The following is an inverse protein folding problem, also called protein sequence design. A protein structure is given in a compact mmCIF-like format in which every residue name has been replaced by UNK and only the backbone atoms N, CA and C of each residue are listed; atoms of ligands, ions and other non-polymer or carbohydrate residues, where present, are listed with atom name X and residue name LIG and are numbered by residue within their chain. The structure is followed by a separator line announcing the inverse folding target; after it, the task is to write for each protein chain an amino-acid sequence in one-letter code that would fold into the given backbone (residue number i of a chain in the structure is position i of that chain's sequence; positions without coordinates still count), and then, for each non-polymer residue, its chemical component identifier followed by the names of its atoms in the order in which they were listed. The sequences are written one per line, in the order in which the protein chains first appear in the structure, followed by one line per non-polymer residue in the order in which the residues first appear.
data_IF_839272280966
#
_entry.id   IF_839272280966
#
_cell.length_a   1.000
_cell.length_b   1.000
_cell.length_c   1.000
_cell.angle_alpha   90.00
_cell.angle_beta   90.00
_cell.angle_gamma   90.00
#
_symmetry.space_group_name_H-M   'P 1'
#
loop_
_entity.id
_entity.type
_entity.pdbx_description
1 polymer ?
#
# COMPACT_ATOMS: atom_id res chain seq x y z
N UNK A 1 8.84 -0.33 -2.81
CA UNK A 1 9.59 -0.47 -1.75
C UNK A 1 9.69 -2.05 -1.01
N UNK A 2 9.08 -3.04 -0.88
CA UNK A 2 8.72 -4.27 -0.35
C UNK A 2 9.34 -5.15 -1.06
N UNK A 3 8.99 -5.38 -2.67
CA UNK A 3 9.86 -6.16 -3.44
C UNK A 3 11.06 -5.76 -3.72
N UNK A 4 11.38 -4.51 -3.73
CA UNK A 4 12.63 -4.20 -4.08
C UNK A 4 13.33 -4.43 -2.90
N UNK A 5 12.97 -4.73 -1.63
CA UNK A 5 13.71 -4.92 -0.07
C UNK A 5 13.88 -6.74 -0.19
N UNK A 6 13.17 -7.02 -1.02
CA UNK A 6 13.40 -8.90 -0.98
C UNK A 6 14.24 -9.32 -2.01
N UNK A 7 13.91 -8.45 -3.35
CA UNK A 7 15.32 -8.47 -4.55
C UNK A 7 16.56 -8.23 -4.05
N UNK A 8 16.99 -7.03 -3.42
CA UNK A 8 17.49 -6.99 -3.01
C UNK A 8 18.93 -7.58 -2.35
N UNK A 9 18.13 -8.82 -1.79
CA UNK A 9 18.98 -10.36 -1.32
C UNK A 9 19.89 -10.72 -2.44
N UNK A 10 19.55 -10.51 -3.52
CA UNK A 10 20.65 -11.44 -4.90
C UNK A 10 21.04 -10.54 -5.72
N UNK A 11 20.21 -9.37 -5.86
CA UNK A 11 20.19 -8.39 -7.04
C UNK A 11 20.61 -7.25 -6.60
N UNK A 12 21.39 -6.59 -8.00
CA UNK A 12 21.44 -4.99 -7.68
C UNK A 12 20.24 -4.31 -8.19
N UNK A 13 19.33 -3.81 -7.21
CA UNK A 13 17.92 -3.33 -8.32
C UNK A 13 17.98 -2.45 -7.90
N UNK A 14 17.53 -1.41 -9.05
CA UNK A 14 17.24 -0.32 -9.32
C UNK A 14 15.33 -0.08 -9.15
N UNK A 15 15.20 0.92 -8.47
CA UNK A 15 13.85 0.75 -8.29
C UNK A 15 13.10 2.91 -8.36
N UNK A 16 11.75 2.92 -8.20
CA UNK A 16 11.35 4.26 -8.66
C UNK A 16 12.08 4.71 -7.02
N UNK A 17 11.68 6.25 -7.08
CA UNK A 17 12.58 6.81 -6.22
C UNK A 17 11.16 7.81 -5.40
N UNK A 18 10.76 8.07 -4.15
CA UNK A 18 9.86 8.91 -3.78
C UNK A 18 8.55 8.45 -4.81
N UNK A 19 7.76 9.97 -5.75
CA UNK A 19 6.83 9.85 -6.45
C UNK A 19 7.00 9.91 -8.03
N UNK A 20 8.18 9.41 -8.10
CA UNK A 20 8.43 9.14 -9.53
C UNK A 20 8.09 8.31 -10.57
N UNK A 21 6.39 8.18 -10.40
CA UNK A 21 5.78 6.88 -10.98
C UNK A 21 4.81 7.58 -11.96
N UNK A 22 4.56 8.83 -12.25
CA UNK A 22 3.95 9.23 -13.21
C UNK A 22 4.36 9.21 -14.70
N UNK A 23 4.06 9.99 -15.92
CA UNK A 23 4.46 10.04 -17.51
C UNK A 23 5.65 11.21 -17.25
N UNK A 24 6.51 11.88 -16.03
CA UNK A 24 7.19 12.44 -16.21
C UNK A 24 8.34 11.84 -15.35
N UNK A 25 8.23 11.24 -14.17
CA UNK A 25 9.13 10.70 -13.48
C UNK A 25 9.48 9.02 -13.72
N UNK A 26 8.36 8.42 -14.23
CA UNK A 26 9.00 7.09 -14.54
C UNK A 26 10.32 7.17 -15.99
N UNK A 27 10.20 8.15 -16.87
CA UNK A 27 11.28 8.13 -17.72
C UNK A 27 12.38 8.66 -17.28
N UNK A 28 12.43 9.52 -16.07
CA UNK A 28 13.57 9.88 -15.55
C UNK A 28 14.06 8.70 -14.54
N UNK A 29 13.44 7.74 -13.55
CA UNK A 29 13.82 6.81 -13.31
C UNK A 29 14.12 5.71 -13.87
N UNK A 30 14.01 5.38 -15.14
CA UNK A 30 14.28 4.37 -16.48
C UNK A 30 15.75 4.80 -16.79
N UNK A 31 16.21 6.81 -16.66
CA UNK A 31 17.32 7.05 -17.09
C UNK A 31 18.34 6.62 -16.65
N UNK A 32 18.07 6.75 -14.99
CA UNK A 32 19.21 6.62 -14.12
C UNK A 32 19.29 5.22 -13.81
N UNK A 33 19.07 3.88 -14.70
CA UNK A 33 19.38 2.64 -14.76
C UNK A 33 20.59 2.76 -15.51
N UNK A 34 21.35 2.20 -15.29
CA UNK A 34 23.09 1.72 -15.94
C UNK A 34 23.12 -0.04 -15.95
N UNK A 35 24.56 -0.15 -16.17
CA UNK A 35 24.90 -1.42 -16.16
C UNK A 35 24.67 -2.37 -15.17
N UNK A 36 25.20 -1.97 -13.95
CA UNK A 36 25.17 -2.62 -12.58
C UNK A 36 23.43 -3.17 -12.27
N UNK A 37 22.77 -2.68 -12.58
CA UNK A 37 21.37 -3.18 -12.25
C UNK A 37 20.84 -4.24 -12.58
N UNK A 38 20.38 -4.81 -12.61
CA UNK A 38 19.63 -6.22 -13.00
C UNK A 38 18.15 -6.21 -13.03
N UNK A 39 17.73 -5.78 -11.96
CA UNK A 39 16.54 -5.68 -12.21
C UNK A 39 16.02 -4.53 -11.89
N UNK A 40 14.94 -3.71 -12.25
CA UNK A 40 13.76 -3.02 -11.92
C UNK A 40 12.81 -3.02 -11.28
N UNK A 41 12.65 -2.38 -10.62
CA UNK A 41 11.14 -2.21 -9.75
C UNK A 41 10.70 -0.83 -9.55
N UNK A 42 9.50 -0.85 -10.75
CA UNK A 42 9.47 0.58 -11.34
C UNK A 42 7.52 0.63 -11.04
N UNK A 43 7.26 1.26 -10.27
CA UNK A 43 6.20 1.81 -9.28
C UNK A 43 5.30 2.94 -10.91
N UNK A 44 3.97 2.54 -10.99
CA UNK A 44 3.17 3.28 -12.22
C UNK A 44 1.92 3.88 -11.37
N UNK A 45 1.70 4.92 -11.21
CA UNK A 45 0.69 5.98 -10.69
C UNK A 45 0.12 6.64 -11.81
N UNK A 46 -1.15 6.37 -11.53
CA UNK A 46 -2.16 6.87 -12.34
C UNK A 46 -3.73 7.67 -11.97
N UNK A 47 -3.90 8.84 -13.05
CA UNK A 47 -5.09 9.66 -12.79
C UNK A 47 -5.93 9.56 -13.58
N UNK A 48 -6.13 9.39 -14.62
CA UNK A 48 -6.60 9.03 -15.58
C UNK A 48 -7.00 8.32 -16.78
N UNK A 49 -7.81 8.00 -17.22
CA UNK A 49 -7.55 6.77 -18.80
C UNK A 49 -6.47 7.08 -19.76
N UNK A 50 -5.53 6.05 -20.05
CA UNK A 50 -4.84 5.73 -20.90
C UNK A 50 -3.59 6.31 -20.70
N UNK A 51 -3.23 6.55 -19.19
CA UNK A 51 -1.60 6.87 -18.82
C UNK A 51 -0.73 5.21 -18.31
N UNK A 52 -1.44 4.23 -17.89
CA UNK A 52 -1.31 3.33 -17.18
C UNK A 52 -0.51 2.66 -19.06
N UNK A 53 -1.28 2.74 -20.20
CA UNK A 53 -0.83 2.20 -21.65
C UNK A 53 0.49 3.41 -21.65
N UNK A 54 0.72 4.62 -21.42
CA UNK A 54 1.93 4.65 -21.92
C UNK A 54 3.13 4.43 -20.80
N UNK A 55 3.23 4.84 -19.72
CA UNK A 55 4.29 4.04 -18.48
C UNK A 55 3.95 2.43 -19.10
N UNK A 56 3.81 1.50 -19.04
CA UNK A 56 4.00 0.75 -19.21
C UNK A 56 4.23 0.45 -20.73
N UNK A 57 4.42 1.15 -21.51
CA UNK A 57 5.15 0.89 -23.28
C UNK A 57 6.29 1.15 -23.05
N UNK A 58 6.63 2.23 -22.34
CA UNK A 58 7.76 2.80 -22.41
C UNK A 58 8.76 1.56 -21.29
N UNK A 59 7.86 0.94 -19.54
CA UNK A 59 8.29 0.07 -18.75
C UNK A 59 9.05 -1.07 -19.82
N UNK A 60 7.93 -1.53 -20.45
CA UNK A 60 8.14 -2.87 -20.90
C UNK A 60 7.86 -3.92 -20.14
N UNK A 61 7.18 -4.39 -19.21
CA UNK A 61 7.37 -4.88 -17.87
C UNK A 61 7.80 -6.39 -18.11
N UNK A 62 8.17 -7.34 -17.51
CA UNK A 62 8.57 -8.77 -17.24
C UNK A 62 7.19 -9.35 -16.57
N UNK A 63 7.01 -8.42 -15.20
CA UNK A 63 6.21 -8.73 -14.09
C UNK A 63 5.53 -7.66 -14.03
N UNK A 64 4.48 -8.36 -13.99
CA UNK A 64 2.98 -7.28 -13.41
C UNK A 64 2.68 -7.39 -12.32
N UNK A 65 2.66 -6.30 -11.62
CA UNK A 65 2.25 -6.63 -10.05
C UNK A 65 1.16 -5.58 -9.78
N UNK A 66 -0.07 -6.02 -9.40
CA UNK A 66 -1.23 -5.37 -8.86
C UNK A 66 -1.75 -5.74 -7.28
N UNK A 67 -1.78 -4.40 -6.46
CA UNK A 67 -1.53 -5.13 -5.25
C UNK A 67 -3.36 -4.94 -4.84
N UNK A 68 -3.75 -3.78 -5.18
CA UNK A 68 -5.55 -3.57 -4.68
C UNK A 68 -5.86 -2.63 -5.94
N UNK A 69 -7.34 -2.40 -6.12
CA UNK A 69 -8.06 -1.75 -6.65
C UNK A 69 -9.30 -0.87 -5.53
N UNK A 70 -8.29 -0.05 -5.24
CA UNK A 70 -8.77 0.91 -3.99
C UNK A 70 -9.89 2.06 -4.83
N UNK A 71 -10.37 3.10 -3.95
CA UNK A 71 -11.17 4.30 -4.55
C UNK A 71 -10.41 5.07 -4.48
N UNK A 72 -8.79 5.16 -4.62
CA UNK A 72 -7.90 6.25 -4.66
C UNK A 72 -8.28 7.13 -6.51
N UNK A 73 -8.68 8.14 -6.55
CA UNK A 73 -9.04 8.97 -7.98
C UNK A 73 -10.11 8.36 -8.69
N UNK A 74 -11.50 8.41 -7.60
CA UNK A 74 -12.72 7.49 -8.33
C UNK A 74 -13.54 9.16 -8.75
N UNK A 75 -12.79 10.70 -8.31
CA UNK A 75 -13.31 11.47 -9.27
C UNK A 75 -13.34 11.55 -10.93
N UNK A 76 -12.34 10.65 -11.41
CA UNK A 76 -11.75 10.79 -13.02
C UNK A 76 -12.01 9.38 -13.21
N UNK A 77 -11.85 7.89 -12.38
CA UNK A 77 -12.12 6.60 -13.10
C UNK A 77 -13.47 6.26 -12.65
N UNK A 78 -14.51 7.09 -12.20
CA UNK A 78 -15.99 7.14 -11.10
C UNK A 78 -16.02 5.83 -11.13
N UNK A 79 -15.74 4.68 -10.79
CA UNK A 79 -15.81 3.38 -10.36
C UNK A 79 -14.89 2.55 -10.16
N UNK A 80 -14.76 1.78 -9.60
CA UNK A 80 -13.33 0.74 -9.17
C UNK A 80 -13.64 -0.41 -10.56
N UNK A 81 -14.35 -0.66 -11.25
CA UNK A 81 -14.08 -1.38 -12.50
C UNK A 81 -13.35 -0.43 -12.90
N UNK A 82 -13.53 0.85 -13.16
CA UNK A 82 -12.79 2.09 -14.18
C UNK A 82 -11.14 1.95 -13.40
N UNK A 83 -11.08 2.05 -12.26
CA UNK A 83 -9.66 1.44 -11.69
C UNK A 83 -8.98 0.57 -12.59
N UNK A 84 -9.64 -1.01 -12.36
CA UNK A 84 -9.46 -1.97 -13.08
C UNK A 84 -8.80 -1.64 -14.00
N UNK A 85 -9.57 -1.52 -14.77
CA UNK A 85 -10.27 -1.52 -16.04
C UNK A 85 -8.19 -0.31 -16.53
N UNK A 86 -7.86 0.38 -15.88
CA UNK A 86 -7.31 1.08 -16.55
C UNK A 86 -5.74 0.64 -15.80
N UNK A 87 -5.24 0.26 -14.91
CA UNK A 87 -4.30 -0.27 -13.94
C UNK A 87 -4.07 -1.84 -15.01
N UNK A 88 -5.11 -2.47 -15.34
CA UNK A 88 -4.98 -3.80 -15.91
C UNK A 88 -4.17 -3.09 -17.44
N UNK A 89 -4.06 -2.43 -17.95
CA UNK A 89 -3.72 -1.51 -19.09
C UNK A 89 -1.66 -2.45 -19.45
N UNK A 90 -1.08 -2.09 -17.90
CA UNK A 90 -0.34 -2.64 -17.99
C UNK A 90 0.54 -4.14 -17.87
N UNK A 91 -0.66 -4.96 -18.67
CA UNK A 91 -0.52 -6.39 -18.74
C UNK A 91 -0.46 -6.33 -20.32
N UNK A 92 -1.61 -5.41 -20.90
CA UNK A 92 -1.10 -5.36 -22.22
C UNK A 92 -0.09 -4.84 -22.89
N UNK A 93 1.34 -4.54 -22.46
CA UNK A 93 2.54 -4.21 -22.70
C UNK A 93 3.50 -5.11 -22.23
N UNK A 94 2.91 -5.97 -21.09
CA UNK A 94 4.24 -7.08 -20.90
C UNK A 94 4.88 -7.66 -22.08
N UNK A 95 6.08 -8.01 -21.62
CA UNK A 95 7.16 -9.29 -22.61
C UNK A 95 6.42 -10.22 -22.79
N UNK A 96 6.11 -10.98 -24.07
CA UNK A 96 5.73 -12.70 -24.23
C UNK A 96 6.77 -13.13 -23.19
N UNK A 97 6.14 -14.23 -22.67
CA UNK A 97 6.54 -15.11 -21.16
C UNK A 97 6.82 -14.22 -20.03
N UNK A 98 6.16 -13.05 -20.01
CA UNK A 98 6.43 -12.96 -18.57
C UNK A 98 4.95 -13.25 -17.82
N UNK A 99 5.02 -12.37 -16.36
CA UNK A 99 4.08 -13.04 -15.41
C UNK A 99 2.88 -12.29 -14.86
N UNK A 100 1.86 -12.49 -14.17
CA UNK A 100 0.89 -11.64 -13.57
C UNK A 100 0.50 -12.11 -11.99
N UNK A 101 0.97 -11.20 -11.39
CA UNK A 101 0.64 -11.48 -9.91
C UNK A 101 -0.27 -10.64 -8.93
N UNK A 102 -1.47 -11.26 -8.61
CA UNK A 102 -2.60 -10.50 -8.43
C UNK A 102 -2.66 -10.57 -7.31
N UNK A 103 -3.26 -9.66 -6.25
CA UNK A 103 -3.98 -9.83 -4.61
C UNK A 103 -5.11 -10.72 -4.81
N UNK A 104 -4.78 -11.55 -4.20
CA UNK A 104 -6.63 -13.01 -4.40
C UNK A 104 -7.12 -12.27 -3.31
N UNK A 105 -6.90 -11.38 -2.13
CA UNK A 105 -8.11 -11.11 -1.66
C UNK A 105 -8.42 -9.54 -1.83
N UNK A 106 -8.13 -9.05 -3.36
CA UNK A 106 -9.23 -7.92 -3.63
C UNK A 106 -10.20 -8.58 -4.37
N UNK A 107 -11.74 -8.34 -4.07
CA UNK A 107 -12.59 -8.97 -4.75
C UNK A 107 -12.99 -8.82 -6.71
N UNK A 108 -12.32 -7.86 -6.86
CA UNK A 108 -11.77 -7.41 -8.29
C UNK A 108 -10.77 -8.27 -8.89
N UNK A 109 -9.82 -8.40 -8.54
CA UNK A 109 -8.63 -8.96 -9.13
C UNK A 109 -8.46 -10.79 -9.07
N UNK A 110 -9.26 -11.44 -7.86
CA UNK A 110 -9.79 -12.66 -7.83
C UNK A 110 -10.22 -13.14 -8.67
N UNK A 111 -10.96 -12.16 -9.07
CA UNK A 111 -11.79 -12.73 -10.70
C UNK A 111 -11.33 -12.43 -11.80
N UNK A 112 -10.39 -11.86 -11.72
CA UNK A 112 -9.63 -11.45 -13.47
C UNK A 112 -9.09 -13.25 -13.84
N UNK A 113 -10.01 -13.30 -15.15
CA UNK A 113 -9.21 -14.51 -15.77
C UNK A 113 -7.77 -14.03 -16.33
N UNK A 114 -7.25 -15.60 -17.00
CA UNK A 114 -6.68 -14.87 -18.23
C UNK A 114 -6.15 -13.71 -19.46
N UNK A 115 -5.08 -13.17 -18.90
CA UNK A 115 -4.88 -11.65 -20.23
C UNK A 115 -3.55 -11.98 -20.97
N UNK A 116 -4.13 -12.34 -22.32
CA UNK A 116 -2.75 -12.25 -23.68
C UNK A 116 -2.40 -14.11 -23.52
N UNK A 117 -3.01 -15.01 -22.77
CA UNK A 117 -3.03 -16.35 -22.72
C UNK A 117 -1.79 -16.11 -20.98
N UNK A 118 -1.55 -15.64 -20.29
CA UNK A 118 -0.62 -15.62 -19.39
C UNK A 118 -2.13 -16.38 -17.98
N UNK A 119 -1.93 -16.81 -17.12
CA UNK A 119 -3.04 -17.29 -16.34
C UNK A 119 -1.75 -16.11 -15.14
N UNK A 120 -3.01 -15.43 -14.10
CA UNK A 120 -2.56 -14.76 -13.25
C UNK A 120 -2.35 -16.18 -12.26
N UNK A 121 -1.00 -15.35 -11.48
CA UNK A 121 -0.92 -16.35 -9.87
C UNK A 121 -1.19 -15.73 -9.00
N UNK A 122 -1.74 -15.58 -7.88
CA UNK A 122 -2.29 -15.03 -7.04
C UNK A 122 -1.64 -14.88 -5.90
N UNK A 123 -1.26 -13.70 -5.13
CA UNK A 123 -1.16 -13.66 -3.25
C UNK A 123 -2.08 -12.95 -2.31
N UNK A 124 -1.84 -13.55 -1.77
CA UNK A 124 -3.05 -13.11 -0.39
C UNK A 124 -2.99 -14.06 1.12
N UNK A 125 -3.98 -13.34 1.98
CA UNK A 125 -4.27 -14.54 3.22
C UNK A 125 -5.11 -15.70 2.77
N UNK A 126 -5.52 -15.82 1.87
CA UNK A 126 -6.53 -17.33 1.52
C UNK A 126 -5.94 -18.12 0.66
N UNK A 127 -6.16 -19.53 1.51
CA UNK A 127 -5.37 -20.66 0.53
C UNK A 127 -5.57 -20.67 -0.47
N UNK A 128 -6.36 -20.50 -1.12
CA UNK A 128 -6.24 -20.54 -2.36
C UNK A 128 -5.41 -19.58 -3.64
N UNK A 129 -4.87 -18.48 -2.52
CA UNK A 129 -3.63 -17.98 -3.43
C UNK A 129 -2.68 -19.23 -3.77
N UNK A 130 -1.83 -19.30 -4.59
CA UNK A 130 -0.46 -19.73 -4.30
C UNK A 130 0.45 -19.39 -3.48
N UNK A 131 0.34 -17.86 -3.38
CA UNK A 131 1.61 -17.61 -1.89
C UNK A 131 0.41 -16.81 -1.31
N UNK A 132 0.70 -17.75 0.25
CA UNK A 132 -0.09 -17.07 1.39
C UNK A 132 0.20 -16.89 2.61
N UNK A 133 -0.58 -16.68 3.28
CA UNK A 133 -0.04 -16.45 4.86
C UNK A 133 -1.22 -17.48 5.98
N UNK A 134 -0.49 -18.02 6.69
CA UNK A 134 -0.90 -18.32 8.01
C UNK A 134 -0.72 -17.82 9.33
N UNK A 135 -1.32 -17.62 10.53
CA UNK A 135 -0.88 -17.69 11.39
C UNK A 135 0.04 -15.58 11.90
N UNK A 136 -1.09 -15.47 11.15
CA UNK A 136 -1.21 -13.78 11.50
C UNK A 136 -1.56 -13.27 12.72
N UNK A 137 -0.14 -13.05 13.17
CA UNK A 137 -0.09 -12.71 14.76
C UNK A 137 0.19 -10.73 14.78
N UNK A 138 -0.87 -9.95 15.06
CA UNK A 138 -0.44 -8.70 15.53
C UNK A 138 0.80 -8.63 16.80
N UNK A 139 2.19 -8.36 16.40
CA UNK A 139 2.95 -7.42 17.01
C UNK A 139 3.28 -6.14 17.68
N UNK A 140 1.68 -5.75 17.33
CA UNK A 140 1.20 -4.31 17.58
C UNK A 140 2.01 -3.18 16.95
N UNK A 141 2.26 -2.02 17.01
CA UNK A 141 3.22 -1.17 16.48
C UNK A 141 4.66 -1.78 15.57
N UNK A 142 5.22 -2.95 16.22
CA UNK A 142 6.46 -4.03 16.00
C UNK A 142 6.18 -4.28 14.28
N UNK A 143 4.82 -4.56 14.09
CA UNK A 143 4.40 -5.40 12.79
C UNK A 143 3.76 -6.45 13.25
N UNK A 144 3.82 -7.62 12.30
CA UNK A 144 2.99 -8.98 12.36
C UNK A 144 3.69 -9.82 12.14
N UNK A 145 4.05 -10.87 12.95
CA UNK A 145 4.40 -12.38 12.88
C UNK A 145 3.40 -13.20 11.58
N UNK A 146 4.13 -14.17 10.86
CA UNK A 146 3.00 -14.88 10.08
C UNK A 146 3.76 -16.49 9.49
N UNK A 147 3.61 -17.40 9.30
CA UNK A 147 4.14 -18.22 7.95
C UNK A 147 3.74 -18.04 6.97
N UNK A 148 4.56 -18.12 5.95
CA UNK A 148 4.45 -17.18 4.30
C UNK A 148 4.56 -19.13 4.20
N UNK A 149 3.80 -19.60 2.95
CA UNK A 149 3.96 -20.52 2.18
C UNK A 149 3.95 -20.26 0.58
N UNK A 150 4.76 -21.21 -0.28
CA UNK A 150 4.88 -20.75 -1.41
C UNK A 150 4.31 -22.25 -1.66
N UNK A 151 4.42 -22.39 -3.45
CA UNK A 151 3.62 -23.12 -4.31
C UNK A 151 4.47 -24.16 -4.38
N UNK A 152 5.73 -24.09 -4.39
CA UNK A 152 7.27 -25.54 -3.75
C UNK A 152 6.43 -26.66 -2.71
N UNK A 153 4.79 -25.96 -1.99
CA UNK A 153 4.91 -27.04 -0.50
C UNK A 153 5.70 -26.34 0.41
N UNK A 154 7.13 -26.15 0.21
CA UNK A 154 7.96 -24.97 1.26
C UNK A 154 7.30 -23.72 1.86
N UNK A 155 7.33 -23.73 3.38
CA UNK A 155 7.30 -22.67 4.29
C UNK A 155 7.77 -22.41 5.43
N UNK A 156 7.78 -20.77 5.75
CA UNK A 156 8.61 -20.21 6.78
C UNK A 156 8.26 -19.41 7.73
N UNK A 157 8.64 -19.39 8.55
CA UNK A 157 7.97 -17.83 9.71
C UNK A 157 8.87 -16.80 9.24
N UNK A 158 8.26 -15.69 9.16
CA UNK A 158 8.76 -14.67 8.94
C UNK A 158 7.90 -13.26 9.89
N UNK A 159 8.45 -12.23 10.09
CA UNK A 159 8.39 -10.63 10.91
C UNK A 159 8.30 -9.38 9.69
N UNK A 160 6.84 -9.53 9.69
CA UNK A 160 6.77 -8.13 8.46
C UNK A 160 6.92 -7.14 9.28
N UNK A 161 8.08 -6.26 9.76
CA UNK A 161 8.58 -4.94 10.13
C UNK A 161 7.54 -3.53 10.26
N UNK A 162 6.53 -3.36 9.61
CA UNK A 162 5.50 -1.96 9.68
C UNK A 162 4.18 -3.39 9.93
N UNK A 163 3.50 -2.37 10.91
CA UNK A 163 2.44 -2.16 11.29
C UNK A 163 0.97 -2.44 9.85
N UNK A 164 0.20 -3.48 10.88
CA UNK A 164 -1.04 -3.51 9.59
C UNK A 164 -1.23 -4.60 8.73
N UNK A 165 -1.90 -5.42 9.12
CA UNK A 165 -2.51 -6.65 8.24
C UNK A 165 -2.26 -6.63 6.76
N UNK A 166 -2.42 -5.16 6.14
CA UNK A 166 -2.09 -4.92 4.96
C UNK A 166 -0.68 -5.01 4.41
N UNK A 167 0.15 -4.98 5.46
CA UNK A 167 1.78 -4.91 5.10
C UNK A 167 2.00 -6.45 5.13
N UNK A 168 1.11 -7.35 5.39
CA UNK A 168 1.41 -9.01 5.14
C UNK A 168 1.61 -9.16 3.67
N UNK A 169 0.07 -8.63 2.90
CA UNK A 169 -0.23 -8.65 1.47
C UNK A 169 1.00 -8.41 0.83
N UNK A 170 1.64 -6.62 1.56
CA UNK A 170 2.83 -6.59 0.72
C UNK A 170 4.01 -7.10 0.49
N UNK A 171 4.19 -7.57 2.12
CA UNK A 171 5.29 -9.10 2.18
C UNK A 171 5.29 -10.18 0.95
N UNK A 172 3.80 -11.08 0.74
CA UNK A 172 3.24 -12.05 0.19
C UNK A 172 3.82 -11.46 -1.71
N UNK A 173 3.40 -10.36 -1.69
CA UNK A 173 3.99 -9.70 -3.08
C UNK A 173 5.52 -9.61 -3.28
N UNK A 174 6.25 -9.01 -2.45
CA UNK A 174 7.30 -9.20 -2.55
C UNK A 174 7.76 -10.34 -2.51
N UNK A 175 7.50 -11.46 -1.85
CA UNK A 175 7.60 -13.35 -1.88
C UNK A 175 7.60 -14.15 -3.17
N UNK A 176 5.87 -13.43 -3.62
CA UNK A 176 5.59 -13.98 -4.72
C UNK A 176 6.60 -13.30 -6.13
N UNK A 177 7.40 -12.33 -6.09
CA UNK A 177 8.15 -11.69 -7.60
C UNK A 177 9.30 -12.50 -6.71
N UNK A 178 10.03 -12.33 -5.28
CA UNK A 178 11.10 -12.70 -5.05
C UNK A 178 11.46 -14.51 -5.66
N UNK A 179 10.40 -15.37 -5.39
CA UNK A 179 10.25 -17.24 -5.75
C UNK A 179 10.48 -16.91 -7.34
N UNK A 180 9.74 -16.33 -8.30
CA UNK A 180 10.15 -16.28 -9.52
C UNK A 180 11.11 -15.85 -9.98
N UNK A 181 11.80 -14.92 -9.30
CA UNK A 181 13.38 -14.81 -9.91
C UNK A 181 14.07 -15.55 -8.85
N UNK A 182 13.69 -16.94 -8.18
CA UNK A 182 14.77 -17.82 -7.87
C UNK A 182 15.32 -17.39 -6.59
N UNK A 183 14.91 -16.65 -5.94
CA UNK A 183 15.52 -16.35 -4.60
C UNK A 183 15.15 -17.23 -3.68
N UNK A 184 15.78 -17.63 -2.62
CA UNK A 184 15.37 -18.80 -1.54
C UNK A 184 14.63 -18.25 -0.61
N UNK A 185 13.90 -19.28 -0.15
CA UNK A 185 13.05 -18.60 1.52
C UNK A 185 13.63 -17.82 2.14
N UNK A 186 15.42 -17.90 2.57
CA UNK A 186 15.64 -17.65 3.27
C UNK A 186 15.84 -16.18 2.87
N UNK A 187 16.45 -16.01 1.50
CA UNK A 187 16.58 -14.75 0.77
C UNK A 187 15.35 -13.89 0.79
N UNK A 188 14.36 -14.39 0.76
CA UNK A 188 12.51 -13.69 1.24
C UNK A 188 12.66 -12.92 2.26
N UNK A 189 12.80 -13.79 2.89
CA UNK A 189 12.58 -13.60 4.81
C UNK A 189 13.63 -12.74 5.23
N UNK A 190 14.85 -12.66 5.01
CA UNK A 190 15.73 -11.65 4.70
C UNK A 190 15.25 -10.48 4.32
N UNK A 191 14.79 -10.10 3.34
CA UNK A 191 14.33 -9.06 2.77
C UNK A 191 12.95 -8.18 3.17
N UNK A 192 11.91 -9.68 3.35
CA UNK A 192 10.96 -8.54 4.13
C UNK A 192 11.25 -8.41 5.62
N UNK A 193 12.21 -8.82 6.58
CA UNK A 193 12.57 -9.08 7.53
C UNK A 193 13.61 -7.21 7.93
N UNK A 194 14.30 -7.53 6.83
CA UNK A 194 15.17 -6.22 6.64
C UNK A 194 14.63 -4.96 6.10
N UNK A 195 13.35 -4.99 5.69
CA UNK A 195 12.53 -3.69 5.03
C UNK A 195 12.93 -2.27 5.83
N UNK A 196 13.92 -1.48 5.37
CA UNK A 196 13.68 0.00 5.93
C UNK A 196 12.56 0.46 6.33
N UNK A 197 12.66 1.18 7.48
CA UNK A 197 11.36 2.40 7.58
C UNK A 197 11.01 3.43 6.59
N UNK A 198 10.38 3.64 6.13
CA UNK A 198 9.87 4.90 4.92
C UNK A 198 9.20 6.21 5.42
N UNK A 199 10.08 6.97 5.24
CA UNK A 199 9.51 8.39 5.98
C UNK A 199 8.13 8.39 4.88
N UNK A 200 7.39 9.38 6.21
CA UNK A 200 5.55 9.46 5.80
C UNK A 200 4.42 8.15 5.44
N UNK A 201 5.23 7.17 5.64
CA UNK A 201 4.62 5.66 5.75
C UNK A 201 4.36 4.60 6.74
N UNK A 202 3.55 4.43 7.45
CA UNK A 202 3.90 3.96 8.66
C UNK A 202 5.07 3.76 9.27
N UNK A 203 5.51 5.00 9.00
CA UNK A 203 7.10 5.30 10.18
C UNK A 203 6.68 5.85 11.03
N UNK A 204 6.93 4.65 12.43
CA UNK A 204 7.28 4.82 13.79
C UNK A 204 8.77 5.59 14.47
N UNK A 205 8.56 6.52 14.72
CA UNK A 205 9.48 7.49 15.57
C UNK A 205 9.18 7.23 16.89
N UNK A 206 10.05 7.21 17.78
CA UNK A 206 10.48 6.97 18.86
C UNK A 206 11.04 8.53 19.34
N UNK A 207 10.50 8.51 20.77
CA UNK A 207 11.07 10.00 20.81
C UNK A 207 10.95 9.78 22.75
N UNK A 208 11.48 10.17 23.67
CA UNK A 208 12.02 10.28 24.72
C UNK A 208 10.20 10.26 25.95
N UNK A 209 9.41 11.04 25.14
CA UNK A 209 8.00 11.19 25.53
C UNK A 209 7.01 10.85 24.76
N UNK A 210 6.93 10.51 23.53
CA UNK A 210 5.94 9.98 22.71
C UNK A 210 6.15 8.91 21.45
N UNK A 211 5.69 8.25 20.65
CA UNK A 211 5.62 7.64 19.51
C UNK A 211 5.16 8.26 18.54
N UNK A 212 5.52 8.63 17.80
CA UNK A 212 4.48 9.20 16.39
C UNK A 212 4.40 8.14 15.31
N UNK A 213 3.49 8.10 14.79
CA UNK A 213 3.33 7.15 13.43
C UNK A 213 3.07 7.99 12.59
N UNK A 214 4.26 8.39 11.39
CA UNK A 214 4.27 8.94 10.75
C UNK A 214 3.86 8.35 9.42
N UNK A 215 2.23 8.67 8.99
CA UNK A 215 1.98 8.20 7.83
C UNK A 215 1.46 9.35 7.22
N UNK A 216 1.77 10.27 6.59
CA UNK A 216 1.52 11.69 5.92
C UNK A 216 1.99 11.97 4.73
N UNK A 217 2.40 11.12 3.91
CA UNK A 217 2.58 10.67 2.49
C UNK A 217 1.33 11.23 1.62
N UNK A 218 0.09 10.62 1.82
CA UNK A 218 -1.17 10.59 1.35
C UNK A 218 -2.06 9.83 1.91
N UNK A 219 -3.07 10.38 1.76
CA UNK A 219 -4.47 10.24 2.53
C UNK A 219 -5.69 10.09 1.57
N UNK A 220 -6.22 8.50 1.89
CA UNK A 220 -7.75 8.15 1.26
C UNK A 220 -8.18 8.04 2.79
N UNK A 221 -9.69 7.48 2.15
CA UNK A 221 -10.38 6.50 3.50
C UNK A 221 -9.98 5.25 3.71
N UNK A 222 -9.83 4.46 2.52
CA UNK A 222 -8.83 3.24 3.09
C UNK A 222 -7.91 3.50 4.06
N UNK A 223 -6.74 3.74 3.56
CA UNK A 223 -5.52 4.45 3.71
C UNK A 223 -5.46 4.84 5.45
N UNK A 224 -6.50 5.93 5.29
CA UNK A 224 -6.73 6.66 7.20
C UNK A 224 -7.08 5.65 8.27
N UNK A 225 -8.23 4.95 7.34
CA UNK A 225 -8.65 3.95 8.03
C UNK A 225 -7.73 3.07 8.77
N UNK A 226 -6.81 2.74 7.72
CA UNK A 226 -5.87 1.26 7.95
C UNK A 226 -4.78 1.72 9.11
N UNK A 227 -4.33 3.23 9.11
CA UNK A 227 -3.51 4.03 10.08
C UNK A 227 -4.05 4.43 11.16
N UNK A 228 -5.24 4.32 11.41
CA UNK A 228 -6.55 4.64 12.67
C UNK A 228 -6.41 3.71 12.89
N UNK A 229 -6.31 2.45 12.86
CA UNK A 229 -6.07 0.80 13.42
C UNK A 229 -4.85 0.56 13.83
N UNK A 230 -4.01 0.66 13.09
CA UNK A 230 -2.20 0.67 13.23
C UNK A 230 -2.31 1.66 14.99
N UNK A 231 -2.59 3.00 14.79
CA UNK A 231 -2.80 3.86 16.06
C UNK A 231 -3.79 3.25 16.99
N UNK A 232 -4.70 2.38 17.05
CA UNK A 232 -5.21 1.54 17.78
C UNK A 232 -4.39 0.76 18.68
N UNK A 233 -3.55 -0.14 18.31
CA UNK A 233 -2.72 -0.81 18.66
C UNK A 233 -1.85 -0.35 19.81
N UNK A 234 -1.84 0.92 19.81
CA UNK A 234 -1.04 1.66 20.53
C UNK A 234 -1.13 1.47 22.06
N UNK A 235 -0.19 1.62 22.94
CA UNK A 235 0.07 1.43 24.50
C UNK A 235 -0.73 3.47 24.84
N UNK A 236 -1.08 3.72 25.59
CA UNK A 236 -1.41 4.87 26.35
C UNK A 236 -2.51 5.70 25.32
N UNK A 237 -2.62 6.76 25.77
CA UNK A 237 -3.17 7.86 25.45
C UNK A 237 -3.15 7.61 23.52
N UNK A 238 -4.09 7.89 22.47
CA UNK A 238 -3.93 8.28 21.12
C UNK A 238 -4.43 9.57 20.60
N UNK A 239 -3.80 10.04 20.39
CA UNK A 239 -4.43 11.24 19.37
C UNK A 239 -3.76 10.93 17.79
N UNK A 240 -5.12 11.01 17.48
CA UNK A 240 -4.60 11.05 15.68
C UNK A 240 -5.18 12.70 15.22
N UNK A 241 -4.19 13.13 14.19
CA UNK A 241 -3.79 14.41 13.66
C UNK A 241 -4.05 14.17 11.94
N UNK A 242 -5.18 14.57 11.36
CA UNK A 242 -5.87 14.11 10.24
C UNK A 242 -6.10 15.50 9.06
N UNK A 243 -5.51 15.76 8.00
CA UNK A 243 -5.67 16.32 7.26
C UNK A 243 -7.03 16.34 5.86
N UNK A 244 -7.25 16.95 5.18
CA UNK A 244 -8.05 16.88 4.34
C UNK A 244 -7.74 15.29 3.28
N UNK A 245 -8.62 14.89 2.92
CA UNK A 245 -8.65 14.16 1.13
C UNK A 245 -8.57 14.01 -0.07
N UNK A 246 -8.04 14.22 -0.70
CA UNK A 246 -7.76 15.14 -2.14
C UNK A 246 -8.81 13.52 -2.87
N UNK A 247 -9.31 14.72 -3.90
CA UNK A 247 -10.11 13.52 -5.12
C UNK A 247 -11.40 12.74 -5.18
N UNK A 248 -11.65 12.89 -4.23
CA UNK A 248 -13.16 12.12 -4.09
C UNK A 248 -14.42 12.75 -4.38
N UNK A 249 -14.35 13.44 -4.89
CA UNK A 249 -15.46 14.14 -5.52
C UNK A 249 -16.46 14.70 -4.75
N UNK A 250 -17.52 14.37 -5.41
CA UNK A 250 -19.11 14.79 -4.58
C UNK A 250 -19.24 13.91 -3.22
N UNK A 251 -18.44 12.76 -2.98
CA UNK A 251 -18.68 11.77 -1.96
C UNK A 251 -17.63 12.20 -0.73
N UNK A 252 -16.64 13.41 -1.02
CA UNK A 252 -15.57 13.97 -0.14
C UNK A 252 -15.88 14.26 1.29
N UNK A 253 -16.97 14.61 1.29
CA UNK A 253 -17.68 14.93 2.68
C UNK A 253 -18.25 13.77 3.68
N UNK A 254 -19.01 12.87 2.76
CA UNK A 254 -19.24 11.58 3.90
C UNK A 254 -18.40 10.52 3.99
N UNK A 255 -17.13 10.98 3.06
CA UNK A 255 -16.38 9.53 2.94
C UNK A 255 -15.35 9.89 4.35
N UNK A 256 -14.93 11.58 4.63
CA UNK A 256 -14.27 12.12 5.37
C UNK A 256 -15.28 11.94 6.91
N UNK A 257 -16.64 12.28 7.12
CA UNK A 257 -16.97 11.78 8.07
C UNK A 257 -17.05 10.38 8.37
N UNK A 258 -17.52 9.02 7.20
CA UNK A 258 -17.13 8.09 7.86
C UNK A 258 -15.82 7.60 8.62
N UNK A 259 -14.58 8.40 7.72
CA UNK A 259 -13.83 8.13 8.95
C UNK A 259 -13.30 8.74 9.90
N UNK A 260 -13.66 9.54 10.30
CA UNK A 260 -13.89 10.30 11.21
C UNK A 260 -15.01 9.15 12.55
N UNK A 261 -15.86 9.08 12.16
CA UNK A 261 -16.64 7.87 12.82
C UNK A 261 -16.10 6.58 13.23
N UNK A 262 -15.09 6.02 12.09
CA UNK A 262 -14.23 4.76 12.52
C UNK A 262 -13.61 5.42 13.17
N UNK A 263 -12.77 6.06 13.63
CA UNK A 263 -11.94 6.89 14.74
C UNK A 263 -12.41 6.68 16.21
N UNK A 264 -14.09 7.14 16.17
CA UNK A 264 -14.78 6.99 17.72
C UNK A 264 -15.06 5.49 18.13
N UNK A 265 -15.12 5.16 16.53
CA UNK A 265 -16.10 3.44 17.19
C UNK A 265 -14.71 2.34 17.55
N UNK A 266 -13.61 2.88 16.78
CA UNK A 266 -12.39 2.38 17.69
C UNK A 266 -11.97 2.85 19.23
N UNK A 267 -12.11 3.37 19.35
CA UNK A 267 -11.52 3.94 20.42
C UNK A 267 -10.39 5.07 20.54
N UNK A 268 -10.18 5.85 19.84
CA UNK A 268 -9.46 6.64 19.16
C UNK A 268 -9.96 8.16 20.41
N UNK A 269 -8.70 9.06 21.48
CA UNK A 269 -8.69 9.16 22.73
C UNK A 269 -9.23 11.04 22.15
N UNK A 270 -8.63 11.44 21.36
CA UNK A 270 -8.68 12.72 20.72
C UNK A 270 -8.67 12.79 18.96
N UNK A 271 -8.95 13.36 18.26
CA UNK A 271 -9.07 13.47 16.39
C UNK A 271 -8.86 14.95 16.08
N UNK A 272 -7.43 15.42 16.41
CA UNK A 272 -7.68 16.85 15.38
C UNK A 272 -8.15 16.92 13.92
N UNK A 273 -8.64 17.20 13.31
CA UNK A 273 -8.98 17.48 12.07
C UNK A 273 -8.41 18.57 11.67
N UNK A 274 -7.46 19.17 10.15
CA UNK A 274 -7.41 20.29 9.52
C UNK A 274 -7.31 20.11 8.30
N UNK A 275 -8.33 21.57 8.05
CA UNK A 275 -8.50 21.47 6.33
C UNK A 275 -10.22 21.86 6.27
N UNK A 276 -10.79 22.33 5.34
CA UNK A 276 -12.26 22.46 5.31
C UNK A 276 -12.73 20.93 5.19
N UNK A 277 -12.50 19.93 4.42
CA UNK A 277 -13.16 18.87 4.73
C UNK A 277 -13.36 18.02 6.13
N UNK A 278 -12.11 18.21 6.79
CA UNK A 278 -11.75 18.03 7.62
C UNK A 278 -12.72 18.30 9.00
N UNK A 279 -14.01 18.88 8.39
CA UNK A 279 -14.68 19.10 9.26
C UNK A 279 -16.08 18.51 9.37
N UNK A 280 -15.99 18.00 8.70
CA UNK A 280 -17.25 16.37 8.42
C UNK A 280 -15.89 15.21 9.56
N UNK A 281 -14.84 15.34 9.01
CA UNK A 281 -14.60 14.23 9.82
C UNK A 281 -14.54 14.10 11.11
N UNK A 282 -14.20 15.64 11.87
CA UNK A 282 -14.15 16.14 13.49
C UNK A 282 -15.72 15.68 13.60
N UNK A 283 -16.71 15.77 12.92
CA UNK A 283 -18.29 15.70 13.05
C UNK A 283 -18.15 14.21 13.36
N UNK A 284 -17.89 13.25 12.40
CA UNK A 284 -18.32 11.72 12.81
C UNK A 284 -17.20 11.50 13.83
N UNK A 285 -15.99 12.06 14.16
CA UNK A 285 -15.59 11.61 15.32
C UNK A 285 -16.36 11.74 16.52
N UNK A 286 -17.18 12.93 16.82
CA UNK A 286 -16.98 13.26 17.75
C UNK A 286 -18.99 12.72 17.92
N UNK A 287 -19.74 12.62 16.95
CA UNK A 287 -21.04 12.05 17.36
C UNK A 287 -20.74 10.20 17.41
N UNK A 288 -19.04 9.83 17.26
CA UNK A 288 -19.05 8.17 17.91
C UNK A 288 -17.70 7.98 18.99
N UNK A 289 -18.46 9.70 20.01
CA UNK A 289 -17.72 9.66 21.24
C UNK A 289 -16.23 9.76 21.26
N UNK A 290 -15.34 9.91 20.26
CA UNK A 290 -14.21 10.72 20.58
C UNK A 290 -14.09 12.21 20.41
N UNK A 291 -12.93 12.48 21.54
CA UNK A 291 -13.01 13.87 22.03
C UNK A 291 -12.43 14.62 20.27
N UNK A 292 -13.19 15.62 19.78
CA UNK A 292 -12.42 16.00 18.49
C UNK A 292 -12.56 17.63 18.21
N UNK A 293 -11.60 17.73 17.48
CA UNK A 293 -11.55 19.33 17.32
C UNK A 293 -11.00 19.62 16.05
N UNK A 294 -11.25 20.59 15.50
CA UNK A 294 -11.20 21.17 14.33
C UNK A 294 -10.48 22.60 13.87
N UNK A 295 -9.78 22.53 12.83
CA UNK A 295 -8.79 23.62 12.86
C UNK A 295 -8.71 23.91 11.37
N UNK A 296 -9.24 25.16 10.66
CA UNK A 296 -9.40 25.28 9.46
C UNK A 296 -8.03 25.57 8.72
N UNK A 297 -7.03 25.96 9.11
CA UNK A 297 -5.63 25.51 8.61
C UNK A 297 -4.42 25.21 9.93
N UNK A 298 -3.14 24.53 8.86
CA UNK A 298 -2.36 23.99 9.89
C UNK A 298 -1.90 24.87 11.21
N UNK A 299 -2.12 26.57 9.96
CA UNK A 299 -1.26 27.60 11.44
C UNK A 299 -2.12 27.44 12.65
N UNK A 300 -3.60 27.20 12.55
CA UNK A 300 -4.43 27.61 13.69
C UNK A 300 -4.02 26.02 14.55
N UNK A 301 -3.48 25.24 14.37
CA UNK A 301 -3.84 24.37 14.80
C UNK A 301 -1.86 24.13 15.36
N UNK A 302 -1.00 24.71 14.96
CA UNK A 302 0.24 25.36 15.95
C UNK A 302 -0.23 26.41 16.81
N UNK A 303 -1.11 27.18 16.57
CA UNK A 303 -0.72 28.48 17.67
C UNK A 303 -1.13 28.09 18.99
#
# INVERSE_FOLDING_TARGET
EMIASVLSQKYCVHKTLGNFNNEWGLPITIFEMNEKHQVAVLEMGVNHFGEMHRLSSVASPDICVITNIGIAHLEFFKTREGILQEKSQMIQDMKTGGSILLNGDDDLLRDMGPVKGVDPEFFGLGKNCQFYATDVESLGLRGSSCTIHLPSGESFDCIVPLPGAHMVQNALAGTAVGYQLGLTPAEIKAGIEGLPSIPGRNNIIQTDKIIILDDCYNANPISMQASLDVLNMAIGRKVAVLGDMGELGETGKELHYETGAHAGDIGIDLVCGIGELSKELVAGASEHGCEAKWFPAKADFLA
#
